data_IF_526504585411
#
_entry.id   IF_526504585411
#
_cell.length_a   1.000
_cell.length_b   1.000
_cell.length_c   1.000
_cell.angle_alpha   90.00
_cell.angle_beta   90.00
_cell.angle_gamma   90.00
#
_symmetry.space_group_name_H-M   'P 1'
#
loop_
_entity.id
_entity.type
_entity.pdbx_description
1 polymer ?
#
# COMPACT_ATOMS: atom_id res chain seq x y z
N UNK A 1 0.95 -7.35 -26.81
CA UNK A 1 0.82 -7.59 -25.35
C UNK A 1 2.00 -8.48 -24.35
N UNK A 2 3.14 -7.41 -23.96
CA UNK A 2 3.82 -8.19 -23.84
C UNK A 2 4.16 -8.34 -22.00
N UNK A 3 3.93 -10.13 -21.97
CA UNK A 3 3.81 -10.62 -20.65
C UNK A 3 4.67 -9.99 -19.81
N UNK A 4 4.58 -9.16 -18.90
CA UNK A 4 5.18 -8.89 -17.62
C UNK A 4 6.23 -10.11 -17.47
N UNK A 5 7.37 -10.07 -18.07
CA UNK A 5 8.39 -11.05 -17.23
C UNK A 5 8.83 -11.30 -15.92
N UNK A 6 8.90 -10.37 -15.04
CA UNK A 6 9.28 -9.97 -13.51
C UNK A 6 8.91 -11.29 -12.62
N UNK A 7 7.43 -11.98 -13.27
CA UNK A 7 6.76 -12.35 -12.08
C UNK A 7 6.21 -13.73 -13.31
N UNK A 8 6.24 -14.77 -13.07
CA UNK A 8 5.75 -16.29 -13.30
C UNK A 8 3.93 -15.62 -13.42
N UNK A 9 3.96 -16.70 -13.85
CA UNK A 9 1.86 -17.02 -14.16
C UNK A 9 1.50 -17.29 -12.76
N UNK A 10 2.03 -18.14 -12.36
CA UNK A 10 1.58 -18.87 -10.70
C UNK A 10 1.88 -18.07 -9.58
N UNK A 11 2.97 -17.05 -10.05
CA UNK A 11 3.19 -15.42 -8.74
C UNK A 11 2.02 -14.66 -8.83
N UNK A 12 1.34 -14.08 -10.25
CA UNK A 12 0.53 -13.25 -10.82
C UNK A 12 -0.74 -14.07 -9.70
N UNK A 13 -1.22 -15.25 -10.12
CA UNK A 13 -2.61 -15.97 -9.44
C UNK A 13 -2.07 -16.23 -7.53
N UNK A 14 -1.07 -16.47 -7.25
CA UNK A 14 -0.89 -16.37 -6.01
C UNK A 14 -1.11 -15.28 -5.21
N UNK A 15 -0.61 -13.85 -5.87
CA UNK A 15 -0.61 -12.41 -5.35
C UNK A 15 -2.31 -12.06 -4.88
N UNK A 16 -3.38 -12.68 -6.15
CA UNK A 16 -4.27 -12.73 -6.18
C UNK A 16 -5.21 -13.21 -4.84
N UNK A 17 -5.11 -14.32 -5.08
CA UNK A 17 -5.75 -15.36 -3.82
C UNK A 17 -5.41 -15.04 -2.59
N UNK A 18 -3.92 -14.62 -2.32
CA UNK A 18 -3.50 -14.04 -0.90
C UNK A 18 -4.29 -12.46 -0.60
N UNK A 19 -4.28 -11.53 -1.65
CA UNK A 19 -5.14 -10.55 -1.30
C UNK A 19 -6.82 -10.89 -1.24
N UNK A 20 -7.72 -11.46 -1.47
CA UNK A 20 -8.87 -12.13 -1.45
C UNK A 20 -8.91 -12.88 -0.17
N UNK A 21 -8.10 -13.85 0.31
CA UNK A 21 -7.99 -13.94 1.86
C UNK A 21 -7.76 -12.67 2.99
N UNK A 22 -6.81 -11.87 2.64
CA UNK A 22 -6.69 -10.58 3.64
C UNK A 22 -7.66 -9.72 3.28
N UNK A 23 -8.17 -9.80 2.43
CA UNK A 23 -9.76 -8.92 2.01
C UNK A 23 -10.75 -9.67 2.73
N UNK A 24 -10.75 -10.81 3.83
CA UNK A 24 -11.65 -11.15 4.85
C UNK A 24 -11.13 -10.10 6.12
N UNK A 25 -9.86 -10.12 6.40
CA UNK A 25 -9.65 -9.59 7.73
C UNK A 25 -10.06 -7.53 7.47
N UNK A 26 -11.08 -7.33 7.68
CA UNK A 26 -11.86 -6.41 7.41
C UNK A 26 -11.68 -5.20 8.53
N UNK A 27 -11.53 -5.56 9.47
CA UNK A 27 -11.31 -4.56 11.36
C UNK A 27 -9.92 -3.87 10.42
N UNK A 28 -8.74 -4.80 9.85
CA UNK A 28 -7.75 -4.45 10.11
C UNK A 28 -7.58 -3.44 8.67
N UNK A 29 -8.26 -4.08 7.39
CA UNK A 29 -8.51 -2.71 6.57
C UNK A 29 -9.43 -1.63 6.95
N UNK A 30 -10.21 -1.38 8.04
CA UNK A 30 -10.87 -0.67 8.46
C UNK A 30 -9.80 0.61 9.13
N UNK A 31 -9.10 -0.31 9.99
CA UNK A 31 -7.82 0.31 10.44
C UNK A 31 -6.69 0.71 9.59
N UNK A 32 -6.33 0.66 8.81
CA UNK A 32 -5.40 0.99 7.48
C UNK A 32 -6.31 2.34 6.82
N UNK A 33 -7.54 1.99 6.66
CA UNK A 33 -8.52 3.11 6.03
C UNK A 33 -8.36 4.40 6.79
N UNK A 34 -8.52 4.28 7.82
CA UNK A 34 -8.90 5.36 8.68
C UNK A 34 -7.09 5.73 9.20
N UNK A 35 -6.40 5.28 9.09
CA UNK A 35 -5.17 5.97 9.17
C UNK A 35 -4.37 7.07 7.83
N UNK A 36 -5.32 6.65 6.48
CA UNK A 36 -5.29 7.34 5.51
C UNK A 36 -6.21 8.73 5.54
N UNK A 37 -7.51 8.45 6.02
CA UNK A 37 -8.86 9.03 5.79
C UNK A 37 -8.44 10.67 5.85
N UNK A 38 -7.47 11.05 7.34
CA UNK A 38 -7.23 12.41 7.51
C UNK A 38 -6.40 12.84 6.40
N UNK A 39 -5.97 12.24 5.45
CA UNK A 39 -4.94 13.00 4.46
C UNK A 39 -5.78 12.83 3.19
N UNK A 40 -6.65 12.38 3.26
CA UNK A 40 -7.10 12.05 1.72
C UNK A 40 -7.45 13.39 0.83
N UNK A 41 -7.56 13.93 0.02
CA UNK A 41 -7.84 14.95 -1.45
C UNK A 41 -8.86 14.67 -2.14
N UNK A 42 -9.32 15.23 -3.14
CA UNK A 42 -10.47 14.86 -3.92
C UNK A 42 -9.94 13.92 -4.82
N UNK A 43 -8.96 14.33 -5.30
CA UNK A 43 -8.14 13.58 -6.86
C UNK A 43 -7.25 12.36 -6.22
N UNK A 44 -7.27 11.44 -6.54
CA UNK A 44 -6.64 10.05 -5.77
C UNK A 44 -5.72 9.67 -6.97
N UNK A 45 -4.76 9.13 -6.97
CA UNK A 45 -3.87 8.49 -7.43
C UNK A 45 -3.73 7.07 -6.53
N UNK A 46 -4.15 5.84 -6.69
CA UNK A 46 -3.91 4.68 -5.41
C UNK A 46 -3.02 3.11 -6.73
N UNK A 47 -1.93 3.62 -6.14
CA UNK A 47 -1.02 2.26 -7.14
C UNK A 47 -0.58 1.21 -6.55
N UNK A 48 -1.32 0.47 -6.81
CA UNK A 48 -1.58 -1.11 -6.69
C UNK A 48 -2.72 -1.45 -6.51
N UNK A 49 -3.60 -1.04 -6.79
CA UNK A 49 -4.70 -1.08 -5.92
C UNK A 49 -5.30 -2.84 -5.88
N UNK A 50 -4.48 -3.34 -6.37
CA UNK A 50 -4.90 -5.33 -6.54
C UNK A 50 -6.46 -5.84 -6.65
N UNK A 51 -7.12 -5.92 -5.91
CA UNK A 51 -8.59 -6.61 -6.45
C UNK A 51 -9.81 -5.42 -6.17
N UNK A 52 -9.17 -4.23 -5.66
CA UNK A 52 -9.72 -2.77 -5.50
C UNK A 52 -10.28 -3.12 -3.88
N UNK A 53 -9.68 -3.13 -3.05
CA UNK A 53 -10.03 -3.36 -1.74
C UNK A 53 -10.11 -1.71 -0.94
N UNK A 54 -9.54 -1.03 -1.22
CA UNK A 54 -9.60 0.58 -0.77
C UNK A 54 -10.50 1.26 -1.78
N UNK A 55 -10.15 1.18 -3.03
CA UNK A 55 -10.93 2.01 -4.15
C UNK A 55 -11.68 2.54 -4.14
N UNK A 56 -13.45 1.75 -4.07
CA UNK A 56 -14.56 1.97 -3.56
C UNK A 56 -14.42 3.08 -2.74
N UNK A 57 -13.61 2.97 -1.41
CA UNK A 57 -13.63 3.24 0.33
C UNK A 57 -13.18 4.94 -0.66
N UNK A 58 -12.15 4.53 -1.31
CA UNK A 58 -11.59 5.87 -1.52
C UNK A 58 -12.14 7.06 -2.32
N UNK A 59 -12.99 6.58 -3.66
CA UNK A 59 -14.07 6.77 -4.76
C UNK A 59 -15.20 7.68 -3.48
N UNK A 60 -15.31 7.01 -2.35
CA UNK A 60 -16.66 7.14 -1.68
C UNK A 60 -16.61 9.08 -1.03
N UNK A 61 -15.10 9.09 -0.33
CA UNK A 61 -14.56 10.19 -0.08
C UNK A 61 -14.26 11.49 -1.45
N UNK A 62 -13.79 10.92 -2.38
CA UNK A 62 -13.31 11.98 -3.18
C UNK A 62 -13.94 12.08 -4.94
N UNK A 63 -13.58 13.39 -5.36
CA UNK A 63 -13.87 12.80 -6.66
C UNK A 63 -13.74 12.51 -7.85
N UNK A 64 -12.23 12.20 -7.55
CA UNK A 64 -11.72 11.07 -8.41
C UNK A 64 -10.93 10.23 -7.87
N UNK A 65 -10.99 8.78 -8.83
CA UNK A 65 -9.70 8.47 -8.34
C UNK A 65 -9.16 7.48 -9.36
N UNK A 66 -7.82 7.35 -9.84
CA UNK A 66 -7.23 6.58 -10.29
C UNK A 66 -6.36 5.73 -10.32
N UNK A 67 -6.83 4.22 -9.98
CA UNK A 67 -6.13 3.17 -9.92
C UNK A 67 -5.29 2.38 -10.88
N UNK A 68 -4.04 2.22 -10.67
CA UNK A 68 -2.88 1.80 -11.15
C UNK A 68 -3.13 0.06 -10.45
N UNK A 69 -2.72 -0.93 -11.41
CA UNK A 69 -2.34 -2.42 -10.97
C UNK A 69 -2.06 -3.12 -11.95
N UNK A 70 -0.64 -3.19 -12.33
CA UNK A 70 0.12 -4.45 -13.10
C UNK A 70 -0.54 -5.83 -13.53
N UNK A 71 -0.82 -6.24 -12.44
CA UNK A 71 -0.69 -8.06 -11.68
C UNK A 71 -1.92 -7.87 -13.06
N UNK A 72 -2.64 -8.69 -14.03
CA UNK A 72 -3.36 -9.35 -14.83
C UNK A 72 -5.17 -9.73 -13.77
N UNK A 73 -4.67 -10.85 -13.17
CA UNK A 73 -5.61 -11.29 -12.64
C UNK A 73 -6.22 -10.28 -10.90
N UNK A 74 -5.10 -9.46 -10.44
CA UNK A 74 -5.86 -8.93 -9.30
C UNK A 74 -6.82 -7.65 -10.89
N UNK A 75 -6.08 -7.14 -11.38
CA UNK A 75 -6.64 -6.11 -12.25
C UNK A 75 -7.84 -6.81 -13.02
N UNK A 76 -8.16 -7.97 -13.25
CA UNK A 76 -9.59 -8.08 -13.49
C UNK A 76 -10.44 -8.36 -12.13
N UNK A 77 -10.17 -8.05 -11.20
CA UNK A 77 -11.29 -8.85 -9.91
C UNK A 77 -11.46 -7.31 -9.68
N UNK A 78 -10.28 -6.30 -10.05
CA UNK A 78 -10.97 -5.25 -9.38
C UNK A 78 -11.54 -4.49 -11.12
N UNK A 79 -11.63 -4.63 -11.52
CA UNK A 79 -12.32 -4.35 -12.70
C UNK A 79 -13.74 -4.75 -12.47
N UNK A 80 -14.00 -5.89 -11.80
CA UNK A 80 -15.31 -6.55 -11.68
C UNK A 80 -16.25 -5.71 -10.02
N UNK A 81 -14.99 -5.72 -10.00
CA UNK A 81 -15.73 -4.92 -8.45
C UNK A 81 -15.85 -3.38 -8.61
N UNK A 82 -15.51 -2.63 -9.45
CA UNK A 82 -15.46 -1.12 -9.43
C UNK A 82 -16.08 -0.86 -10.84
N UNK A 83 -16.66 -1.77 -11.53
CA UNK A 83 -17.26 -1.15 -12.74
C UNK A 83 -18.46 -0.39 -12.83
N UNK A 84 -18.72 -0.06 -13.27
CA UNK A 84 -19.77 1.39 -13.06
C UNK A 84 -20.21 2.80 -12.74
N UNK A 85 -18.38 2.25 -11.67
CA UNK A 85 -18.30 3.66 -10.72
C UNK A 85 -17.74 4.59 -11.25
N UNK A 86 -18.51 5.91 -11.78
CA UNK A 86 -18.17 7.51 -13.06
C UNK A 86 -16.79 7.67 -12.15
N UNK A 87 -16.59 7.78 -11.46
CA UNK A 87 -15.46 8.36 -10.66
C UNK A 87 -13.99 7.52 -10.54
N UNK A 88 -14.15 6.38 -10.62
CA UNK A 88 -13.08 5.13 -10.47
C UNK A 88 -12.42 5.30 -12.29
N UNK A 89 -11.44 5.46 -12.34
CA UNK A 89 -10.28 5.09 -13.55
C UNK A 89 -9.23 3.83 -13.56
N UNK A 90 -9.30 2.36 -13.58
CA UNK A 90 -8.28 1.69 -13.55
C UNK A 90 -8.00 1.69 -14.84
N UNK A 91 -6.33 1.76 -14.61
CA UNK A 91 -4.88 1.53 -15.74
C UNK A 91 -4.15 0.09 -15.52
N UNK A 92 -4.36 -0.89 -16.14
CA UNK A 92 -3.51 -1.49 -16.14
C UNK A 92 -1.92 -1.90 -16.85
N UNK A 93 -1.41 -1.31 -15.96
CA UNK A 93 0.34 -0.43 -16.29
C UNK A 93 1.10 -0.75 -15.28
N UNK A 94 2.63 -0.81 -15.11
CA UNK A 94 3.27 -0.91 -14.07
C UNK A 94 3.36 0.93 -14.09
N UNK A 95 3.62 1.45 -12.68
CA UNK A 95 3.82 2.98 -12.49
C UNK A 95 4.60 3.15 -13.82
N UNK A 96 6.00 3.20 -13.86
CA UNK A 96 6.71 3.27 -14.99
C UNK A 96 6.35 3.53 -16.07
N UNK A 97 5.10 2.70 -16.65
CA UNK A 97 5.20 2.96 -17.98
C UNK A 97 3.59 3.50 -18.21
N UNK A 98 3.34 3.74 -17.19
CA UNK A 98 2.32 4.98 -17.55
C UNK A 98 1.91 5.79 -18.16
N UNK A 99 1.11 6.46 -18.50
CA UNK A 99 1.33 8.00 -19.43
C UNK A 99 1.50 9.11 -18.68
N UNK A 100 2.51 9.89 -18.15
CA UNK A 100 2.84 10.68 -17.06
C UNK A 100 2.06 12.06 -17.62
N UNK A 101 1.95 12.45 -19.26
CA UNK A 101 0.96 13.35 -19.14
C UNK A 101 -0.10 13.16 -18.94
N UNK A 102 -0.80 12.21 -19.34
CA UNK A 102 -2.30 11.62 -18.83
C UNK A 102 -2.42 11.97 -17.52
N UNK A 103 -1.64 11.12 -16.53
CA UNK A 103 -1.48 11.47 -15.30
C UNK A 103 -1.29 12.81 -14.60
N UNK A 104 -0.35 13.80 -15.18
CA UNK A 104 -0.50 15.17 -14.78
C UNK A 104 -1.62 15.56 -14.95
N UNK A 105 -2.56 15.67 -16.20
CA UNK A 105 -3.63 16.31 -16.27
C UNK A 105 -4.72 15.49 -15.41
N UNK A 106 -4.66 14.97 -14.55
CA UNK A 106 -5.71 13.79 -13.59
C UNK A 106 -5.37 15.05 -12.30
N UNK A 107 -4.60 15.85 -12.26
CA UNK A 107 -4.27 17.00 -11.33
C UNK A 107 -4.29 16.64 -9.87
N UNK A 108 -3.30 15.34 -9.79
CA UNK A 108 -3.72 14.07 -8.20
C UNK A 108 -3.57 15.28 -7.22
N UNK A 109 -4.06 14.75 -6.46
CA UNK A 109 -3.21 15.99 -4.92
C UNK A 109 -3.20 14.65 -4.01
N UNK A 110 -3.19 13.71 -3.89
CA UNK A 110 -2.92 12.44 -2.90
C UNK A 110 -2.42 11.14 -3.85
N UNK A 111 -1.17 10.51 -3.55
CA UNK A 111 -1.23 9.36 -3.69
C UNK A 111 -1.17 8.62 -2.54
N UNK A 112 -1.82 7.32 -2.90
CA UNK A 112 -1.97 6.34 -1.68
C UNK A 112 -1.44 4.85 -2.50
N UNK A 113 -0.50 4.43 -1.96
CA UNK A 113 0.79 3.07 -2.06
C UNK A 113 0.27 2.30 -0.15
N UNK A 114 -0.89 1.54 -0.69
CA UNK A 114 -0.62 0.34 0.24
C UNK A 114 -0.19 -0.95 -0.24
N UNK A 115 0.71 -1.39 0.42
CA UNK A 115 1.50 -2.60 0.71
C UNK A 115 2.07 -2.50 -0.91
N UNK A 116 2.77 -1.76 -1.42
CA UNK A 116 3.22 -1.81 -2.79
C UNK A 116 4.72 -1.70 -3.21
N UNK A 117 4.95 -0.37 -2.20
CA UNK A 117 6.62 -0.10 -2.15
C UNK A 117 7.41 -0.40 -2.08
N UNK A 118 7.67 -2.21 -1.07
CA UNK A 118 8.24 -3.00 -0.71
C UNK A 118 8.42 -4.26 -1.97
N UNK A 119 7.95 -3.88 -2.79
CA UNK A 119 7.72 -4.67 -4.72
C UNK A 119 8.55 -4.00 -5.75
N UNK A 120 8.60 -2.63 -5.23
CA UNK A 120 9.63 -1.98 -6.00
C UNK A 120 10.69 -1.92 -5.58
N UNK A 121 11.83 -2.31 -6.97
CA UNK A 121 13.16 -2.55 -6.46
C UNK A 121 13.71 -1.11 -6.18
N UNK A 122 13.58 -0.08 -6.90
CA UNK A 122 14.06 1.26 -7.08
C UNK A 122 13.11 2.26 -6.42
N UNK A 123 13.03 2.07 -5.32
CA UNK A 123 11.49 2.89 -4.30
C UNK A 123 11.96 4.26 -4.15
N UNK A 124 13.34 4.65 -4.38
CA UNK A 124 13.16 6.02 -4.38
C UNK A 124 13.36 6.80 -5.97
N UNK A 125 13.38 5.66 -6.97
CA UNK A 125 12.37 6.70 -8.27
C UNK A 125 11.25 6.49 -8.05
N UNK A 126 10.48 5.21 -7.52
CA UNK A 126 9.18 5.48 -7.70
C UNK A 126 8.56 6.79 -6.54
N UNK A 127 9.42 7.05 -5.56
CA UNK A 127 8.94 8.26 -4.82
C UNK A 127 9.28 9.59 -5.42
N UNK A 128 10.41 9.60 -6.22
CA UNK A 128 10.58 10.77 -6.98
C UNK A 128 9.21 10.85 -7.79
N UNK A 129 8.94 10.20 -8.43
CA UNK A 129 7.57 10.07 -9.73
C UNK A 129 6.55 10.81 -8.77
N UNK A 130 6.03 10.00 -7.67
CA UNK A 130 5.34 10.41 -6.71
C UNK A 130 4.89 11.92 -6.52
N UNK A 131 6.33 12.18 -6.02
CA UNK A 131 6.62 14.20 -5.91
C UNK A 131 6.63 14.62 -7.00
N UNK A 132 6.82 14.41 -8.04
CA UNK A 132 6.35 14.85 -9.59
C UNK A 132 4.86 15.04 -9.70
N UNK A 133 4.45 13.91 -9.19
CA UNK A 133 2.80 13.96 -9.49
C UNK A 133 1.71 15.12 -8.82
N UNK A 134 2.29 15.03 -7.36
CA UNK A 134 1.59 15.78 -6.28
C UNK A 134 2.17 16.89 -6.24
N UNK A 135 3.30 17.72 -6.81
CA UNK A 135 3.77 18.90 -6.66
C UNK A 135 3.43 19.72 -6.76
N UNK A 136 2.70 19.69 -8.06
CA UNK A 136 1.85 20.88 -8.76
C UNK A 136 0.43 21.09 -8.05
N UNK A 137 -0.01 20.34 -7.18
CA UNK A 137 -1.32 20.67 -6.46
C UNK A 137 -0.89 20.89 -4.86
N UNK A 138 0.49 20.90 -4.52
CA UNK A 138 0.73 20.88 -3.38
C UNK A 138 0.30 19.65 -2.37
N UNK A 139 -0.13 18.70 -3.13
CA UNK A 139 -0.67 17.36 -2.80
C UNK A 139 1.03 16.77 -1.59
N UNK A 140 0.16 15.30 -1.38
CA UNK A 140 0.85 14.80 -0.53
C UNK A 140 0.94 13.34 -0.84
N UNK A 141 1.72 12.11 -0.24
CA UNK A 141 2.14 11.05 -0.63
C UNK A 141 1.84 10.08 0.77
N UNK A 142 1.19 9.01 0.52
CA UNK A 142 0.50 8.18 1.55
C UNK A 142 1.35 6.93 1.37
N UNK A 143 1.88 6.50 1.91
CA UNK A 143 2.67 5.28 2.43
C UNK A 143 2.41 4.62 3.35
N UNK A 144 1.90 3.22 3.16
CA UNK A 144 1.83 2.01 4.20
C UNK A 144 2.45 1.00 3.68
N UNK A 145 3.66 0.06 4.36
CA UNK A 145 4.45 -0.79 4.23
C UNK A 145 4.98 -1.80 4.85
N UNK A 146 5.37 -2.86 5.18
CA UNK A 146 5.77 -3.57 6.25
C UNK A 146 7.30 -3.47 6.76
N UNK A 147 6.73 -3.34 8.20
CA UNK A 147 7.85 -2.78 8.90
C UNK A 147 8.53 -4.14 9.83
N UNK A 148 9.66 -3.30 10.30
CA UNK A 148 11.19 -4.52 10.74
C UNK A 148 11.46 -5.36 10.02
N UNK A 149 12.48 -5.23 9.39
CA UNK A 149 13.19 -5.76 8.59
C UNK A 149 14.04 -7.81 9.25
N UNK A 150 14.10 -7.67 10.20
CA UNK A 150 14.34 -8.75 11.16
C UNK A 150 12.71 -9.68 11.37
N UNK A 151 11.69 -9.25 10.92
CA UNK A 151 10.34 -9.87 10.33
C UNK A 151 10.25 -10.36 9.08
N UNK A 152 11.60 -10.20 7.74
CA UNK A 152 11.33 -10.50 6.55
C UNK A 152 11.57 -11.81 6.75
N UNK A 153 10.51 -13.03 5.74
CA UNK A 153 10.66 -14.16 5.96
C UNK A 153 9.92 -14.78 4.67
N UNK A 154 9.88 -16.15 4.79
CA UNK A 154 9.43 -17.16 3.30
C UNK A 154 8.14 -16.24 2.85
N UNK A 155 7.34 -16.12 3.57
CA UNK A 155 6.12 -15.29 3.38
C UNK A 155 6.31 -13.73 2.01
N UNK A 156 7.23 -12.75 2.53
CA UNK A 156 7.79 -12.01 1.93
C UNK A 156 8.47 -12.30 0.83
N UNK A 157 8.88 -13.23 0.91
CA UNK A 157 9.69 -13.80 -0.40
C UNK A 157 9.19 -14.49 -1.14
N UNK A 158 7.93 -14.79 -0.80
CA UNK A 158 7.34 -15.54 -1.97
C UNK A 158 5.79 -14.32 -2.43
N UNK A 159 5.75 -13.48 -1.41
CA UNK A 159 5.28 -12.18 -1.98
C UNK A 159 5.50 -11.50 -2.85
N UNK A 160 6.85 -11.71 -2.95
CA UNK A 160 8.04 -10.98 -3.98
C UNK A 160 8.64 -9.98 -3.37
N UNK A 161 8.33 -9.52 -2.19
CA UNK A 161 8.97 -8.44 -1.62
C UNK A 161 10.57 -8.58 -1.58
N UNK A 162 10.80 -6.77 -1.93
CA UNK A 162 12.84 -6.88 -1.76
C UNK A 162 13.20 -6.09 -0.28
N UNK A 163 12.20 -5.79 0.49
CA UNK A 163 12.46 -5.60 1.75
C UNK A 163 11.54 -5.28 2.67
N UNK A 164 11.93 -4.59 4.01
CA UNK A 164 10.42 -4.17 4.81
C UNK A 164 11.49 -3.12 5.86
N UNK A 165 10.62 -1.81 5.70
CA UNK A 165 11.15 -0.98 6.07
C UNK A 165 10.97 -0.41 7.50
N UNK A 166 11.88 0.53 8.30
CA UNK A 166 12.25 1.07 9.67
C UNK A 166 11.86 2.30 9.03
N UNK A 167 11.53 3.49 10.51
CA UNK A 167 11.51 4.90 10.14
C UNK A 167 12.38 5.06 9.80
N UNK A 168 13.67 5.16 10.08
CA UNK A 168 15.25 5.53 9.09
C UNK A 168 15.49 5.26 7.98
N UNK A 169 14.71 3.90 7.41
CA UNK A 169 15.33 3.24 5.81
C UNK A 169 14.03 4.40 5.56
N UNK A 170 12.89 4.49 5.81
CA UNK A 170 11.55 4.99 4.90
C UNK A 170 11.92 6.52 4.92
N UNK A 171 12.25 7.15 5.59
CA UNK A 171 12.62 8.59 5.91
C UNK A 171 13.97 9.37 4.73
N UNK A 172 14.91 8.25 5.03
CA UNK A 172 15.99 8.88 3.79
C UNK A 172 15.67 8.29 2.66
N UNK A 173 14.67 7.51 2.10
CA UNK A 173 13.95 6.73 0.89
C UNK A 173 13.28 8.34 0.16
N UNK A 174 12.31 8.64 1.49
CA UNK A 174 11.86 10.24 1.12
C UNK A 174 12.47 11.09 0.94
N UNK A 175 13.60 11.27 1.84
CA UNK A 175 14.83 12.31 1.62
C UNK A 175 14.92 12.57 0.50
N UNK A 176 15.68 11.13 0.24
CA UNK A 176 16.11 11.12 -1.39
C UNK A 176 15.64 11.41 -2.62
N UNK A 177 14.61 11.23 -2.85
CA UNK A 177 13.11 11.34 -3.41
C UNK A 177 12.85 13.08 -3.33
N UNK A 178 13.30 13.89 -2.39
CA UNK A 178 12.59 15.48 -2.22
C UNK A 178 11.99 15.53 -1.41
N UNK A 179 11.16 14.38 -0.85
CA UNK A 179 9.46 14.56 -0.48
C UNK A 179 10.43 14.65 1.58
N UNK A 180 9.52 16.35 2.34
CA UNK A 180 9.46 15.85 3.31
C UNK A 180 8.29 15.02 4.39
N UNK A 181 8.76 14.29 5.21
CA UNK A 181 7.99 13.42 6.19
C UNK A 181 6.98 14.31 7.45
N UNK A 182 5.62 14.35 6.96
CA UNK A 182 4.88 15.07 7.81
C UNK A 182 4.36 14.01 9.23
N UNK A 183 4.58 13.04 8.44
CA UNK A 183 3.75 11.88 9.53
C UNK A 183 4.51 10.35 9.82
N UNK A 184 4.77 9.98 10.72
CA UNK A 184 5.40 8.41 10.06
C UNK A 184 5.22 7.98 11.63
N UNK A 185 4.85 7.04 11.52
CA UNK A 185 4.12 6.21 12.69
C UNK A 185 4.33 4.41 12.30
N UNK A 186 4.69 3.64 13.37
CA UNK A 186 4.37 2.28 13.57
C UNK A 186 2.91 1.83 13.86
N UNK A 187 2.56 0.77 13.04
CA UNK A 187 1.26 0.54 13.43
C UNK A 187 1.16 -1.34 13.49
N UNK A 188 0.34 -1.97 14.26
CA UNK A 188 -0.08 -3.35 14.47
C UNK A 188 1.03 -3.69 15.39
N UNK A 189 1.64 -3.85 16.80
CA UNK A 189 2.65 -4.45 17.41
C UNK A 189 2.29 -5.59 17.63
N UNK A 190 1.42 -6.06 18.08
CA UNK A 190 0.85 -7.69 17.92
C UNK A 190 0.61 -8.14 16.87
N UNK A 191 0.47 -7.86 15.67
CA UNK A 191 0.21 -8.18 14.12
C UNK A 191 1.94 -8.67 14.52
N UNK A 192 2.96 -7.91 14.50
CA UNK A 192 4.43 -7.96 14.53
C UNK A 192 4.58 -9.41 14.72
N UNK A 193 4.55 -9.57 16.25
CA UNK A 193 4.46 -10.70 16.71
C UNK A 193 4.15 -12.16 16.18
N UNK A 194 2.70 -12.20 15.72
CA UNK A 194 2.32 -13.30 15.06
C UNK A 194 3.33 -13.15 13.44
N UNK A 195 3.85 -12.04 12.85
CA UNK A 195 4.51 -12.06 11.91
C UNK A 195 5.97 -12.91 12.04
N UNK A 196 6.31 -12.38 12.97
CA UNK A 196 7.46 -13.69 13.05
C UNK A 196 7.96 -14.76 13.90
N UNK A 197 6.47 -15.14 14.24
CA UNK A 197 6.02 -16.20 14.45
C UNK A 197 6.19 -17.23 12.97
N UNK A 198 5.09 -16.72 12.40
CA UNK A 198 4.72 -17.23 11.04
C UNK A 198 6.45 -17.48 9.95
N UNK A 199 7.35 -16.17 10.31
CA UNK A 199 8.63 -16.23 9.49
C UNK A 199 9.30 -16.75 10.05
N UNK A 200 9.63 -17.06 11.51
CA UNK A 200 10.92 -17.59 12.08
C UNK A 200 10.65 -19.63 12.60
N UNK A 201 9.34 -19.67 12.93
CA UNK A 201 8.81 -20.46 13.35
C UNK A 201 7.99 -21.24 12.83
N UNK A 202 6.97 -21.18 12.03
CA UNK A 202 6.46 -21.55 11.08
C UNK A 202 6.90 -22.16 9.76
N UNK A 203 7.57 -21.11 9.32
CA UNK A 203 8.19 -20.50 8.38
C UNK A 203 6.89 -20.84 7.30
N UNK A 204 5.71 -19.76 7.34
CA UNK A 204 4.86 -19.81 6.22
C UNK A 204 4.96 -19.68 5.30
N UNK A 205 4.55 -19.56 3.90
CA UNK A 205 4.81 -18.84 2.57
C UNK A 205 3.45 -18.15 1.98
N UNK A 206 2.34 -18.37 3.50
CA UNK A 206 0.84 -17.88 2.60
C UNK A 206 0.40 -17.59 3.80
N UNK A 207 -0.80 -16.64 3.56
CA UNK A 207 -1.89 -16.64 4.84
C UNK A 207 -2.87 -17.23 5.01
N UNK A 208 -3.18 -18.49 6.09
CA UNK A 208 -4.50 -19.00 5.85
C UNK A 208 -5.68 -18.34 6.77
N UNK A 209 -6.94 -18.61 5.71
CA UNK A 209 -7.99 -17.92 6.58
C UNK A 209 -8.24 -18.36 7.68
N UNK A 210 -7.70 -19.24 8.03
CA UNK A 210 -7.81 -19.26 10.35
C UNK A 210 -7.17 -19.04 10.75
N UNK A 211 -6.23 -18.28 10.41
CA UNK A 211 -5.15 -17.22 10.94
C UNK A 211 -5.87 -15.85 10.77
N UNK A 212 -5.91 -16.02 9.77
CA UNK A 212 -6.83 -14.27 9.57
C UNK A 212 -8.04 -14.21 10.40
N UNK A 213 -9.03 -14.96 10.39
CA UNK A 213 -9.87 -15.10 11.48
C UNK A 213 -9.75 -14.95 12.54
N UNK A 214 -8.73 -15.79 13.48
CA UNK A 214 -8.44 -15.72 14.11
C UNK A 214 -7.90 -14.31 14.83
N UNK A 215 -6.98 -13.38 14.36
CA UNK A 215 -6.70 -11.96 14.28
C UNK A 215 -7.90 -11.41 14.17
N UNK A 216 -8.13 -11.22 13.42
CA UNK A 216 -9.43 -10.37 13.25
C UNK A 216 -10.96 -10.78 14.09
N UNK A 217 -10.47 -12.09 15.23
CA UNK A 217 -11.79 -12.15 16.41
C UNK A 217 -11.39 -12.02 17.50
N UNK A 218 -10.04 -12.43 17.77
CA UNK A 218 -9.51 -12.39 19.14
C UNK A 218 -8.58 -10.86 19.42
N UNK A 219 -8.13 -10.74 18.19
CA UNK A 219 -6.57 -9.72 18.36
C UNK A 219 -6.67 -8.02 18.15
N UNK A 220 -8.00 -8.35 16.82
CA UNK A 220 -8.22 -7.04 16.31
C UNK A 220 -9.08 -5.85 16.93
N UNK A 221 -10.28 -6.80 17.45
CA UNK A 221 -11.09 -5.73 18.31
C UNK A 221 -10.43 -4.99 19.45
N UNK A 222 -9.29 -5.44 19.85
CA UNK A 222 -8.39 -5.09 21.27
C UNK A 222 -7.74 -3.92 20.80
N UNK A 223 -6.78 -4.73 19.86
CA UNK A 223 -5.39 -4.15 19.13
C UNK A 223 -5.37 -2.81 18.67
N UNK A 224 -5.97 -2.92 17.42
CA UNK A 224 -6.30 -1.91 16.35
C UNK A 224 -7.06 -0.60 16.88
N UNK A 225 -7.73 -0.41 18.04
CA UNK A 225 -8.35 0.84 18.87
C UNK A 225 -7.30 0.74 19.39
N UNK A 226 -6.40 0.03 20.19
CA UNK A 226 -5.62 0.78 21.31
C UNK A 226 -4.26 1.03 20.45
N UNK A 227 -3.87 0.61 19.22
CA UNK A 227 -2.96 0.82 18.56
C UNK A 227 -3.20 2.41 17.72
N UNK A 228 -4.31 3.22 17.67
CA UNK A 228 -4.67 4.37 17.38
C UNK A 228 -4.31 5.74 18.14
N UNK A 229 -5.23 5.00 19.73
CA UNK A 229 -4.49 6.11 20.73
C UNK A 229 -2.93 6.13 20.96
N UNK A 230 -2.30 5.27 20.96
CA UNK A 230 -0.90 5.14 21.25
C UNK A 230 -0.16 4.69 20.10
N UNK A 231 0.79 5.86 20.05
CA UNK A 231 1.64 5.61 18.90
C UNK A 231 2.72 4.44 19.46
N UNK A 232 2.90 3.02 18.49
CA UNK A 232 3.86 2.07 19.26
C UNK A 232 4.99 2.53 18.72
N UNK A 233 6.12 2.46 19.52
CA UNK A 233 7.83 1.98 19.23
C UNK A 233 8.37 1.76 18.00
N UNK A 234 7.34 -0.07 18.06
CA UNK A 234 7.67 -0.70 17.14
C UNK A 234 6.20 -1.42 16.39
N UNK A 235 5.98 -1.75 15.37
CA UNK A 235 5.05 -2.41 14.63
C UNK A 235 5.25 -3.00 13.54
N UNK A 236 4.34 -4.04 12.49
CA UNK A 236 4.12 -5.11 11.96
C UNK A 236 4.41 -4.25 10.36
N UNK A 237 4.07 -2.84 10.40
CA UNK A 237 3.87 -1.96 9.46
C UNK A 237 3.84 -0.47 9.89
N UNK A 238 4.79 -0.07 8.58
CA UNK A 238 5.02 1.75 9.21
C UNK A 238 3.96 2.48 8.25
N UNK A 239 3.36 3.33 8.43
CA UNK A 239 2.24 3.93 7.95
C UNK A 239 3.15 5.66 7.67
N UNK A 240 3.71 6.37 6.50
CA UNK A 240 4.15 7.65 6.61
C UNK A 240 3.17 8.81 5.32
N UNK A 241 3.11 10.00 5.85
CA UNK A 241 2.77 10.92 5.13
C UNK A 241 3.68 11.75 4.30
N UNK A 242 4.35 12.07 3.09
CA UNK A 242 5.04 13.20 2.64
C UNK A 242 4.60 14.22 1.70
N UNK A 243 5.38 15.45 2.30
CA UNK A 243 4.64 16.37 0.82
C UNK A 243 6.41 16.36 0.26
N UNK A 244 5.73 16.99 -1.22
CA UNK A 244 6.69 17.78 -1.76
C UNK A 244 7.76 18.78 -1.19
N UNK A 245 9.01 19.03 -1.23
CA UNK A 245 9.86 20.34 -0.58
C UNK A 245 9.09 21.41 -1.44
N UNK A 246 8.71 22.35 -1.13
CA UNK A 246 8.56 23.69 -1.77
C UNK A 246 10.15 24.11 -1.74
N UNK A 247 10.68 24.08 -2.75
CA UNK A 247 12.16 24.87 -2.89
C UNK A 247 11.74 26.12 -2.88
N UNK A 248 12.24 26.96 -1.70
CA UNK A 248 12.19 28.22 -1.28
C UNK A 248 13.02 29.03 -2.71
N UNK A 249 12.11 29.63 -3.15
CA UNK A 249 12.79 30.67 -4.38
C UNK A 249 13.26 32.03 -3.90
#
# INVERSE_FOLDING_TARGET
MDVDHRFTQTQHQYAADDLETMSEARRYGDHVFELLRPHLGARILEVGCGIGTFSLRLADLAERVICIEPNLNCAARAHAALDGNPKIALRICHLEECDRTELAQEHVDTIVCVNVLEHIEDDVKALRLFRELVAPTGGQVLIFVPAVQAAYGPLDAALGHHRRYSKPTLRAAFDAAGLEVTTMRYTNPIGLLGWMYNSHITRATHHTPGQVRLFETLVAPWALPFDRLVAPPIGQSLFAVGRARMHAA
#
